data_IF_528976428033
#
_entry.id   IF_528976428033
#
_cell.length_a   1.000
_cell.length_b   1.000
_cell.length_c   1.000
_cell.angle_alpha   90.00
_cell.angle_beta   90.00
_cell.angle_gamma   90.00
#
_symmetry.space_group_name_H-M   'P 1'
#
loop_
_entity.id
_entity.type
_entity.pdbx_description
1 polymer ?
#
# COMPACT_ATOMS: atom_id res chain seq x y z
N UNK A 1 -18.53 -20.70 -8.13
CA UNK A 1 -17.24 -21.12 -8.31
C UNK A 1 -16.46 -20.47 -9.71
N UNK A 2 -15.51 -19.75 -9.47
CA UNK A 2 -14.52 -19.66 -10.64
C UNK A 2 -13.83 -20.45 -10.71
N UNK A 3 -13.78 -22.02 -10.84
CA UNK A 3 -12.90 -22.47 -11.25
C UNK A 3 -11.97 -22.27 -12.28
N UNK A 4 -11.46 -21.00 -12.84
CA UNK A 4 -10.53 -21.07 -13.57
C UNK A 4 -9.02 -20.92 -12.79
N UNK A 5 -8.32 -22.14 -13.49
CA UNK A 5 -7.25 -22.69 -13.13
C UNK A 5 -6.00 -21.84 -14.57
N UNK A 6 -4.98 -21.83 -14.60
CA UNK A 6 -4.13 -21.71 -15.57
C UNK A 6 -4.47 -22.78 -16.77
N UNK A 7 -4.56 -23.68 -17.01
CA UNK A 7 -4.79 -24.68 -17.73
C UNK A 7 -6.16 -24.04 -18.40
N UNK A 8 -7.51 -23.88 -17.97
CA UNK A 8 -8.57 -23.17 -18.46
C UNK A 8 -8.15 -22.05 -19.35
N UNK A 9 -7.48 -20.87 -18.46
CA UNK A 9 -6.64 -19.64 -19.37
C UNK A 9 -6.24 -19.77 -20.45
N UNK A 10 -5.44 -21.16 -21.00
CA UNK A 10 -4.24 -21.19 -21.66
C UNK A 10 -5.37 -22.40 -22.37
N UNK A 11 -6.24 -23.04 -22.42
CA UNK A 11 -7.34 -23.57 -23.18
C UNK A 11 -8.20 -22.48 -23.76
N UNK A 12 -8.61 -21.47 -23.20
CA UNK A 12 -8.89 -20.40 -23.58
C UNK A 12 -8.50 -19.63 -24.88
N UNK A 13 -7.45 -19.28 -24.41
CA UNK A 13 -6.15 -18.72 -24.60
C UNK A 13 -5.90 -19.42 -26.56
N UNK A 14 -5.81 -20.53 -26.67
CA UNK A 14 -5.63 -21.86 -27.74
C UNK A 14 -6.57 -21.53 -28.88
N UNK A 15 -7.91 -21.10 -28.16
CA UNK A 15 -9.46 -21.24 -28.79
C UNK A 15 -9.39 -19.68 -29.26
N UNK A 16 -9.24 -18.76 -28.79
CA UNK A 16 -8.91 -17.65 -29.23
C UNK A 16 -8.01 -17.31 -30.83
N UNK A 17 -7.01 -17.56 -30.07
CA UNK A 17 -6.21 -17.56 -31.10
C UNK A 17 -6.15 -18.50 -32.42
N UNK A 18 -7.41 -19.47 -32.52
CA UNK A 18 -7.77 -19.89 -33.18
C UNK A 18 -9.06 -19.24 -34.01
N UNK A 19 -10.16 -18.96 -32.98
CA UNK A 19 -10.90 -18.53 -33.86
C UNK A 19 -10.92 -17.09 -34.51
N UNK A 20 -10.11 -16.03 -33.19
CA UNK A 20 -9.97 -14.51 -33.82
C UNK A 20 -8.40 -14.55 -34.77
N UNK A 21 -7.71 -15.21 -34.31
CA UNK A 21 -6.55 -15.53 -35.19
C UNK A 21 -5.42 -14.78 -33.82
N UNK A 22 -4.16 -14.99 -34.32
CA UNK A 22 -2.88 -14.93 -33.58
C UNK A 22 -2.76 -13.10 -33.34
N UNK A 23 -2.92 -12.26 -34.48
CA UNK A 23 -2.69 -11.14 -34.61
C UNK A 23 -3.75 -10.06 -34.10
N UNK A 24 -5.12 -10.74 -33.89
CA UNK A 24 -6.24 -10.10 -33.64
C UNK A 24 -6.75 -10.69 -32.34
N UNK A 25 -6.51 -11.14 -31.48
CA UNK A 25 -6.83 -11.59 -29.95
C UNK A 25 -5.77 -10.43 -29.15
N UNK A 26 -4.85 -10.74 -29.50
CA UNK A 26 -3.91 -9.15 -28.59
C UNK A 26 -4.31 -7.61 -28.77
N UNK A 27 -5.02 -7.36 -30.55
CA UNK A 27 -5.42 -5.96 -30.12
C UNK A 27 -6.61 -6.30 -29.64
N UNK A 28 -8.03 -6.92 -29.73
CA UNK A 28 -9.03 -7.34 -28.61
C UNK A 28 -8.77 -7.40 -27.02
N UNK A 29 -7.30 -7.42 -26.86
CA UNK A 29 -7.28 -7.91 -25.35
C UNK A 29 -6.76 -6.48 -24.87
N UNK A 30 -6.36 -5.37 -25.81
CA UNK A 30 -5.51 -4.41 -25.20
C UNK A 30 -6.75 -3.29 -25.53
N UNK A 31 -7.63 -3.60 -26.27
CA UNK A 31 -9.30 -2.48 -25.80
C UNK A 31 -10.13 -3.09 -24.63
N UNK A 32 -10.67 -4.00 -24.64
CA UNK A 32 -11.45 -4.60 -23.80
C UNK A 32 -10.32 -4.44 -22.36
N UNK A 33 -9.15 -4.55 -22.44
CA UNK A 33 -8.35 -4.39 -21.07
C UNK A 33 -8.36 -2.53 -20.57
N UNK A 34 -8.46 -2.04 -21.75
CA UNK A 34 -8.74 -0.28 -21.84
C UNK A 34 -9.74 -0.02 -21.10
N UNK A 35 -10.67 -0.54 -21.83
CA UNK A 35 -11.86 -0.47 -21.06
C UNK A 35 -12.37 -1.14 -19.52
N UNK A 36 -12.24 -1.87 -19.39
CA UNK A 36 -12.04 -2.39 -17.97
C UNK A 36 -11.13 -1.45 -17.32
N UNK A 37 -10.03 -0.98 -17.79
CA UNK A 37 -9.63 -0.29 -16.95
C UNK A 37 -9.95 1.18 -16.30
N UNK A 38 -10.73 1.61 -17.61
CA UNK A 38 -11.59 2.98 -17.52
C UNK A 38 -12.46 2.68 -16.40
N UNK A 39 -13.33 1.34 -16.25
CA UNK A 39 -14.61 1.24 -15.41
C UNK A 39 -13.85 1.29 -14.14
N UNK A 40 -12.46 0.58 -13.91
CA UNK A 40 -12.18 0.26 -12.67
C UNK A 40 -11.78 1.50 -11.78
N UNK A 41 -11.02 2.80 -12.95
CA UNK A 41 -10.76 3.95 -12.39
C UNK A 41 -11.89 4.59 -11.89
N UNK A 42 -12.82 4.89 -12.61
CA UNK A 42 -13.75 5.46 -12.16
C UNK A 42 -14.45 4.60 -11.19
N UNK A 43 -14.62 3.49 -10.89
CA UNK A 43 -15.65 2.94 -9.81
C UNK A 43 -14.19 2.83 -8.77
N UNK A 44 -13.14 3.27 -8.89
CA UNK A 44 -12.41 3.40 -7.45
C UNK A 44 -12.17 4.64 -7.37
N UNK A 45 -12.30 5.78 -8.04
CA UNK A 45 -12.81 7.13 -7.59
C UNK A 45 -13.56 7.99 -7.02
N UNK A 46 -15.06 6.78 -7.69
CA UNK A 46 -16.50 6.95 -6.53
C UNK A 46 -16.23 5.96 -5.06
N UNK A 47 -15.49 5.18 -5.16
CA UNK A 47 -15.41 4.31 -3.72
C UNK A 47 -14.82 5.15 -3.11
N UNK A 48 -13.66 5.90 -3.36
CA UNK A 48 -12.84 7.06 -2.78
C UNK A 48 -13.71 8.28 -2.38
N UNK A 49 -14.31 9.06 -3.46
CA UNK A 49 -15.63 10.49 -2.80
C UNK A 49 -16.51 9.26 -1.54
N UNK A 50 -17.19 8.22 -2.42
CA UNK A 50 -18.03 7.55 -1.29
C UNK A 50 -17.66 7.32 -0.19
N UNK A 51 -16.68 6.98 0.09
CA UNK A 51 -15.95 6.65 1.34
C UNK A 51 -15.70 8.22 2.49
N UNK A 52 -14.88 8.94 1.43
CA UNK A 52 -14.86 9.85 2.02
C UNK A 52 -15.97 11.00 2.78
N UNK A 53 -17.21 10.50 1.99
CA UNK A 53 -18.56 11.18 2.59
C UNK A 53 -19.63 10.16 3.80
N UNK A 54 -19.10 8.70 3.48
CA UNK A 54 -19.50 8.21 4.95
C UNK A 54 -18.57 7.89 5.81
N UNK A 55 -17.36 8.34 5.91
CA UNK A 55 -16.80 8.37 6.55
C UNK A 55 -17.03 9.88 7.58
N UNK A 56 -17.47 10.56 6.87
CA UNK A 56 -17.69 12.20 7.56
C UNK A 56 -18.74 11.59 8.14
N UNK A 57 -19.79 11.62 7.71
CA UNK A 57 -21.66 11.28 8.25
C UNK A 57 -21.44 9.58 9.47
N UNK A 58 -20.32 8.80 9.28
CA UNK A 58 -20.52 8.06 10.55
C UNK A 58 -19.34 8.80 11.27
N UNK A 59 -18.68 9.72 11.06
CA UNK A 59 -17.75 10.71 12.10
C UNK A 59 -19.28 11.23 12.79
N UNK A 60 -19.85 12.05 12.58
CA UNK A 60 -21.01 13.17 12.73
C UNK A 60 -22.21 12.33 13.69
N UNK A 61 -22.22 11.35 13.14
CA UNK A 61 -23.07 10.40 14.31
C UNK A 61 -22.24 9.82 15.08
N UNK A 62 -20.87 9.41 15.14
CA UNK A 62 -19.95 9.00 16.20
C UNK A 62 -20.06 10.27 17.08
N UNK A 63 -19.66 11.25 17.09
CA UNK A 63 -19.98 12.71 17.27
C UNK A 63 -20.77 12.80 18.28
N UNK A 64 -22.41 13.02 17.35
CA UNK A 64 -23.28 13.20 18.49
C UNK A 64 -23.65 12.33 19.49
N UNK A 65 -23.73 10.77 19.43
CA UNK A 65 -23.64 10.09 20.20
C UNK A 65 -22.59 10.10 21.41
N UNK A 66 -21.30 10.70 21.11
CA UNK A 66 -20.53 10.72 22.13
C UNK A 66 -21.26 11.89 23.53
N UNK A 67 -21.53 13.11 22.35
CA UNK A 67 -21.66 14.32 22.97
C UNK A 67 -23.08 14.32 23.66
N UNK A 68 -24.37 13.44 23.50
CA UNK A 68 -25.41 13.08 24.17
C UNK A 68 -24.96 12.50 25.46
N UNK A 69 -24.31 11.29 25.42
CA UNK A 69 -23.31 10.90 26.27
C UNK A 69 -22.67 11.47 27.12
N UNK A 70 -21.88 12.62 26.56
CA UNK A 70 -21.34 13.47 27.40
C UNK A 70 -22.16 14.62 28.16
N UNK A 71 -23.13 15.10 27.46
CA UNK A 71 -24.47 15.69 28.20
C UNK A 71 -24.96 15.02 29.47
N UNK A 72 -25.25 13.61 29.22
CA UNK A 72 -25.69 12.96 30.06
C UNK A 72 -25.42 12.75 31.28
N UNK A 73 -23.63 12.69 31.00
CA UNK A 73 -22.50 12.85 32.35
C UNK A 73 -22.52 13.52 33.20
N UNK A 74 -22.65 14.97 32.37
CA UNK A 74 -22.43 16.37 32.84
C UNK A 74 -23.71 16.29 33.90
N UNK A 75 -24.87 16.35 33.59
CA UNK A 75 -25.83 15.92 34.23
C UNK A 75 -25.94 15.11 35.17
N UNK A 76 -25.21 13.73 35.21
CA UNK A 76 -25.31 12.83 36.02
C UNK A 76 -24.64 13.56 37.07
N UNK A 77 -23.41 14.06 36.78
CA UNK A 77 -21.86 14.68 37.60
C UNK A 77 -22.51 16.40 38.13
N UNK A 78 -23.66 17.10 37.47
CA UNK A 78 -24.52 18.02 38.01
C UNK A 78 -25.30 17.72 39.44
N UNK A 79 -25.77 16.24 39.38
CA UNK A 79 -26.62 15.90 40.27
C UNK A 79 -25.77 14.88 41.05
N UNK A 80 -24.52 14.54 40.93
CA UNK A 80 -23.86 13.89 41.87
C UNK A 80 -22.96 15.04 42.95
N UNK A 81 -22.29 16.23 41.88
CA UNK A 81 -22.23 17.22 42.92
C UNK A 81 -22.98 17.93 43.78
N UNK A 82 -24.05 18.28 42.92
CA UNK A 82 -25.31 18.86 43.86
C UNK A 82 -25.65 17.82 45.13
N UNK A 83 -25.80 16.56 45.46
CA UNK A 83 -25.63 15.96 46.35
C UNK A 83 -24.73 15.67 47.04
N UNK A 84 -23.36 15.72 46.45
CA UNK A 84 -22.12 15.90 47.71
C UNK A 84 -22.01 17.26 48.22
N UNK A 85 -22.71 18.61 47.34
CA UNK A 85 -22.80 19.82 47.89
C UNK A 85 -23.32 19.64 49.44
N UNK A 86 -24.51 18.73 49.04
CA UNK A 86 -25.21 18.08 50.42
C UNK A 86 -24.16 17.61 51.74
N UNK A 87 -23.12 17.14 51.17
CA UNK A 87 -22.37 16.11 52.28
C UNK A 87 -20.95 16.47 52.35
N UNK A 88 -20.84 16.78 53.29
CA UNK A 88 -19.09 17.60 53.43
C UNK A 88 -17.98 16.35 53.45
N UNK A 89 -16.91 16.42 52.00
CA UNK A 89 -15.76 15.88 52.02
C UNK A 89 -14.90 14.88 52.45
N UNK A 90 -14.19 14.27 51.72
CA UNK A 90 -12.90 13.63 51.99
C UNK A 90 -12.30 13.23 50.69
N UNK A 91 -11.24 13.06 50.21
CA UNK A 91 -10.33 12.48 48.77
C UNK A 91 -9.03 11.64 49.19
N UNK A 92 -8.56 10.57 48.57
CA UNK A 92 -7.68 10.08 48.73
C UNK A 92 -7.09 9.93 47.32
N UNK A 93 -5.51 10.67 47.32
CA UNK A 93 -4.62 10.11 46.01
C UNK A 93 -3.65 8.53 45.51
N UNK A 94 -3.49 8.15 44.30
CA UNK A 94 -2.25 7.44 44.46
C UNK A 94 -1.91 7.51 42.94
N UNK A 95 -0.42 7.90 42.78
CA UNK A 95 0.42 7.39 41.37
C UNK A 95 1.25 6.13 41.17
N UNK A 96 1.80 5.65 39.99
CA UNK A 96 2.75 4.71 40.05
C UNK A 96 3.18 4.96 38.28
N UNK A 97 4.12 5.24 37.57
CA UNK A 97 4.71 5.60 35.81
C UNK A 97 5.99 5.01 35.73
N UNK A 98 6.32 3.94 36.51
CA UNK A 98 7.80 3.39 36.53
C UNK A 98 8.04 2.30 35.56
N UNK A 99 7.12 1.91 34.87
CA UNK A 99 7.46 0.48 33.97
C UNK A 99 7.82 0.51 32.40
N UNK A 100 7.76 1.80 31.97
CA UNK A 100 7.56 1.98 30.43
C UNK A 100 9.13 2.18 29.88
N UNK A 101 10.03 2.51 30.45
CA UNK A 101 11.30 2.58 29.96
C UNK A 101 12.19 1.36 29.32
N UNK A 102 11.96 0.38 30.33
CA UNK A 102 12.98 -0.89 30.21
C UNK A 102 12.56 -1.76 28.93
N UNK A 103 11.25 -1.95 28.85
CA UNK A 103 10.85 -2.59 27.25
C UNK A 103 11.49 -1.45 25.95
N UNK A 104 11.54 -0.43 25.66
CA UNK A 104 11.91 0.84 24.48
C UNK A 104 13.22 0.47 24.11
N UNK A 105 14.26 0.41 25.32
CA UNK A 105 15.66 0.25 24.87
C UNK A 105 16.09 -1.23 24.27
N UNK A 106 14.89 -2.41 24.57
CA UNK A 106 15.06 -3.75 24.03
C UNK A 106 14.95 -3.65 22.72
N UNK A 107 13.76 -3.31 22.12
CA UNK A 107 13.10 -3.14 21.19
C UNK A 107 14.33 -2.09 20.25
N UNK A 108 14.95 -1.16 20.67
CA UNK A 108 15.86 -0.34 19.38
C UNK A 108 17.31 -0.98 19.49
N UNK A 109 17.83 -1.86 20.42
CA UNK A 109 18.66 -2.94 20.44
C UNK A 109 18.84 -3.91 19.07
N UNK A 110 17.90 -4.53 19.17
CA UNK A 110 16.99 -5.29 18.30
C UNK A 110 16.84 -5.51 17.12
N UNK A 111 16.56 -3.57 16.65
CA UNK A 111 16.24 -3.05 15.52
C UNK A 111 17.42 -2.65 14.70
N UNK A 112 18.51 -2.22 15.38
CA UNK A 112 19.91 -2.22 15.03
C UNK A 112 21.22 -3.39 14.24
N UNK A 113 20.78 -4.24 15.31
CA UNK A 113 21.24 -5.33 14.77
C UNK A 113 20.83 -6.51 13.72
N UNK A 114 19.63 -6.30 13.07
CA UNK A 114 19.11 -6.19 11.67
C UNK A 114 19.76 -5.71 10.80
N UNK A 115 19.87 -4.13 10.54
CA UNK A 115 20.07 -3.24 9.96
C UNK A 115 21.62 -3.61 9.52
N UNK A 116 22.54 -4.38 10.43
CA UNK A 116 24.22 -4.39 10.22
C UNK A 116 23.83 -5.51 8.96
N UNK A 117 23.43 -6.85 9.73
CA UNK A 117 23.19 -8.18 9.25
C UNK A 117 22.88 -7.89 7.40
N UNK A 118 21.76 -6.65 7.14
CA UNK A 118 21.29 -6.96 5.48
C UNK A 118 22.19 -6.08 5.05
N UNK A 119 23.23 -5.19 5.99
CA UNK A 119 24.21 -4.29 4.93
C UNK A 119 25.51 -5.63 4.47
N UNK A 120 25.76 -6.25 5.31
CA UNK A 120 26.65 -7.38 4.69
C UNK A 120 26.20 -7.92 4.04
N UNK A 121 24.81 -8.86 3.79
CA UNK A 121 24.65 -9.34 2.82
C UNK A 121 24.83 -9.02 1.33
N UNK A 122 24.32 -7.96 1.18
CA UNK A 122 24.66 -6.83 -0.14
C UNK A 122 26.03 -7.31 -0.65
N UNK A 123 26.79 -6.78 0.43
CA UNK A 123 28.48 -6.64 0.14
C UNK A 123 28.84 -8.00 -0.72
N UNK A 124 28.72 -8.84 -0.38
CA UNK A 124 29.21 -10.53 -1.04
C UNK A 124 28.52 -11.05 -2.11
N UNK A 125 27.08 -10.82 -2.53
CA UNK A 125 27.00 -11.13 -3.79
C UNK A 125 27.35 -10.18 -5.14
N UNK A 126 28.28 -9.93 -5.82
CA UNK A 126 29.04 -9.74 -6.78
C UNK A 126 29.79 -10.95 -7.74
N UNK A 127 29.77 -11.22 -8.16
CA UNK A 127 29.91 -12.00 -9.56
C UNK A 127 28.73 -12.62 -10.42
N UNK A 128 28.47 -12.34 -12.21
CA UNK A 128 30.05 -12.37 -13.02
C UNK A 128 29.60 -11.38 -13.42
N UNK A 129 31.08 -10.93 -14.18
CA UNK A 129 31.56 -10.50 -15.12
C UNK A 129 31.36 -11.40 -16.32
N UNK A 130 30.24 -11.28 -17.38
CA UNK A 130 30.37 -12.00 -18.44
C UNK A 130 29.44 -11.63 -19.55
N UNK A 131 30.57 -9.80 -20.15
CA UNK A 131 30.23 -9.07 -21.08
C UNK A 131 31.16 -10.23 -22.16
N UNK A 132 30.45 -11.16 -23.01
CA UNK A 132 30.55 -11.66 -24.42
C UNK A 132 30.11 -10.36 -25.52
N UNK A 133 30.93 -10.05 -26.42
CA UNK A 133 30.19 -9.22 -27.20
C UNK A 133 31.31 -10.04 -28.73
N UNK A 134 30.74 -11.13 -29.29
CA UNK A 134 30.80 -11.31 -29.93
C UNK A 134 30.19 -10.87 -31.29
N UNK A 135 30.64 -10.05 -32.26
CA UNK A 135 29.86 -10.56 -33.66
C UNK A 135 31.09 -10.91 -34.79
N UNK A 136 31.33 -11.85 -35.39
CA UNK A 136 32.15 -12.01 -36.74
C UNK A 136 31.30 -11.37 -37.46
N UNK A 137 32.03 -10.71 -38.65
CA UNK A 137 31.36 -10.00 -40.30
C UNK A 137 30.99 -9.28 -40.59
N UNK A 138 32.02 -8.06 -40.68
CA UNK A 138 31.95 -8.10 -42.26
C UNK A 138 30.61 -7.24 -43.29
N UNK A 139 30.48 -6.03 -42.87
CA UNK A 139 30.08 -5.17 -44.74
C UNK A 139 31.00 -3.91 -44.93
N UNK A 140 30.96 -4.02 -46.61
CA UNK A 140 31.69 -2.68 -47.08
C UNK A 140 30.68 -1.09 -46.88
N UNK A 141 31.31 -0.33 -46.72
CA UNK A 141 30.98 0.61 -47.66
C UNK A 141 31.52 2.20 -46.71
N UNK A 142 32.39 2.75 -47.11
CA UNK A 142 32.57 3.89 -48.63
C UNK A 142 32.49 5.50 -47.52
N UNK A 143 33.03 6.01 -47.42
CA UNK A 143 33.32 7.31 -47.39
C UNK A 143 33.30 8.04 -46.18
N UNK A 144 34.58 8.22 -46.18
CA UNK A 144 35.02 9.88 -46.07
C UNK A 144 35.73 10.21 -44.96
N UNK A 145 37.09 10.07 -45.81
CA UNK A 145 38.40 10.99 -45.23
C UNK A 145 38.97 12.01 -45.57
N UNK A 146 38.12 13.16 -44.64
CA UNK A 146 38.02 14.49 -44.76
C UNK A 146 38.20 14.90 -43.52
N UNK A 147 39.35 15.97 -43.43
CA UNK A 147 40.08 16.56 -41.94
C UNK A 147 40.78 15.83 -41.53
N UNK A 148 41.93 15.97 -41.74
CA UNK A 148 42.94 16.85 -40.73
C UNK A 148 44.11 16.73 -41.31
N UNK A 149 45.45 16.65 -41.74
CA UNK A 149 46.67 17.60 -41.30
C UNK A 149 47.36 18.35 -42.49
N UNK A 150 47.89 19.62 -42.22
CA UNK A 150 48.38 21.10 -42.34
C UNK A 150 47.72 21.98 -43.03
#
# INVERSE_FOLDING_TARGET
>A
MLDIGFLELMLIGIVGLLVLGPERLPRAARTTGMWIGKIKRTVSGMQREISAQLEAEELRQKLNEQQKKLDDSLKKAKLDVESIADTPSTPRSAPATKATQSETEQRVAKASSRLDDALQTVREETPPSSIEPEPTESQKAASNKDRNHQ
#
